data_IF_393042780344
#
_entry.id   IF_393042780344
#
_cell.length_a   1.000
_cell.length_b   1.000
_cell.length_c   1.000
_cell.angle_alpha   90.00
_cell.angle_beta   90.00
_cell.angle_gamma   90.00
#
_symmetry.space_group_name_H-M   'P 1'
#
loop_
_entity.id
_entity.type
_entity.pdbx_description
1 polymer ?
#
# COMPACT_ATOMS: atom_id res chain seq x y z
N UNK A 1 -18.32 28.31 26.53
CA UNK A 1 -19.80 28.69 25.79
C UNK A 1 -19.85 29.90 25.39
N UNK A 2 -20.91 29.89 24.96
CA UNK A 2 -20.95 31.36 24.07
C UNK A 2 -20.71 32.53 24.79
N UNK A 3 -19.53 33.56 24.28
CA UNK A 3 -19.49 35.02 24.45
C UNK A 3 -20.40 35.75 24.85
N UNK A 4 -20.77 35.81 25.87
CA UNK A 4 -22.27 37.39 26.10
C UNK A 4 -21.93 38.52 25.54
N UNK A 5 -20.54 39.08 25.51
CA UNK A 5 -20.75 40.46 24.24
C UNK A 5 -21.06 39.77 22.76
N UNK A 6 -20.37 38.51 22.66
CA UNK A 6 -20.88 37.87 21.15
C UNK A 6 -22.32 37.60 20.57
N UNK A 7 -22.99 37.51 21.60
CA UNK A 7 -24.78 37.26 21.58
C UNK A 7 -25.32 39.01 21.89
N UNK A 8 -24.97 39.71 21.88
CA UNK A 8 -25.01 40.65 22.17
C UNK A 8 -24.93 41.61 20.83
N UNK A 9 -23.62 41.36 20.23
CA UNK A 9 -22.96 42.00 18.94
C UNK A 9 -24.30 41.53 17.75
N UNK A 10 -24.26 40.41 17.66
CA UNK A 10 -25.52 39.47 17.01
C UNK A 10 -26.34 39.84 16.84
N UNK A 11 -26.82 39.89 18.12
CA UNK A 11 -28.46 40.92 18.31
C UNK A 11 -28.48 42.57 17.73
N UNK A 12 -27.37 42.79 18.12
CA UNK A 12 -27.09 44.66 17.33
C UNK A 12 -27.26 44.21 15.54
N UNK A 13 -26.60 43.53 14.84
CA UNK A 13 -26.44 43.24 13.91
C UNK A 13 -27.50 42.92 12.89
N UNK A 14 -28.67 41.68 13.86
CA UNK A 14 -29.88 41.38 13.33
C UNK A 14 -30.67 42.90 13.51
N UNK A 15 -30.64 43.38 14.25
CA UNK A 15 -31.55 44.72 14.26
C UNK A 15 -31.05 45.68 12.85
N UNK A 16 -30.12 45.78 12.12
CA UNK A 16 -29.32 46.23 11.91
C UNK A 16 -30.15 46.64 10.17
N UNK A 17 -30.05 47.70 9.38
CA UNK A 17 -29.96 47.71 8.10
C UNK A 17 -29.53 47.01 7.13
N UNK A 18 -30.31 45.94 6.36
CA UNK A 18 -29.57 44.80 5.53
C UNK A 18 -28.24 45.28 4.80
N UNK A 19 -28.62 46.84 4.82
CA UNK A 19 -27.49 46.96 3.47
C UNK A 19 -26.11 47.05 3.96
N UNK A 20 -25.75 47.53 5.31
CA UNK A 20 -24.85 47.42 6.63
C UNK A 20 -24.54 46.36 7.31
N UNK A 21 -24.94 45.03 7.34
CA UNK A 21 -25.46 44.11 7.75
C UNK A 21 -23.76 43.14 7.55
N UNK A 22 -24.05 42.99 6.30
CA UNK A 22 -22.75 42.12 5.28
C UNK A 22 -20.93 42.83 6.25
N UNK A 23 -21.04 44.62 6.06
CA UNK A 23 -19.85 44.76 6.99
C UNK A 23 -19.88 44.52 8.05
N UNK A 24 -21.05 44.85 8.93
CA UNK A 24 -21.26 44.48 10.48
C UNK A 24 -20.36 43.06 10.86
N UNK A 25 -20.93 41.76 10.14
CA UNK A 25 -20.21 40.97 10.18
C UNK A 25 -19.00 40.66 9.58
N UNK A 26 -18.57 41.24 8.97
CA UNK A 26 -17.10 40.93 8.74
C UNK A 26 -16.14 41.83 9.49
N UNK A 27 -16.98 43.03 10.32
CA UNK A 27 -15.95 43.44 11.06
C UNK A 27 -15.97 43.13 12.65
N UNK A 28 -17.28 42.40 13.08
CA UNK A 28 -17.53 40.61 13.87
C UNK A 28 -15.88 39.74 13.88
N UNK A 29 -16.23 39.29 12.38
CA UNK A 29 -15.35 38.15 12.34
C UNK A 29 -13.77 38.64 13.06
N UNK A 30 -13.52 39.87 12.28
CA UNK A 30 -12.00 40.67 12.13
C UNK A 30 -11.88 40.68 13.52
N UNK A 31 -13.02 41.09 14.73
CA UNK A 31 -12.48 41.17 15.67
C UNK A 31 -12.59 40.21 16.86
N UNK A 32 -12.75 38.70 16.21
CA UNK A 32 -13.22 37.74 16.96
C UNK A 32 -11.79 36.91 16.32
N UNK A 33 -11.28 36.91 15.39
CA UNK A 33 -9.50 37.10 15.00
C UNK A 33 -8.72 37.05 15.33
N UNK A 34 -9.05 38.51 15.66
CA UNK A 34 -7.76 39.69 16.20
C UNK A 34 -8.07 39.02 17.82
N UNK A 35 -8.74 39.27 18.56
CA UNK A 35 -8.52 39.09 20.06
C UNK A 35 -9.39 37.32 20.28
N UNK A 36 -8.71 36.60 20.29
CA UNK A 36 -9.80 35.00 20.12
C UNK A 36 -9.88 34.70 21.63
N UNK A 37 -11.03 34.19 22.37
CA UNK A 37 -11.01 33.64 23.58
C UNK A 37 -10.16 33.26 24.43
N UNK A 38 -9.90 32.99 25.26
CA UNK A 38 -8.89 32.61 26.16
C UNK A 38 -8.76 31.12 26.52
N UNK A 39 -9.78 30.05 25.80
CA UNK A 39 -9.81 28.75 25.68
C UNK A 39 -9.68 28.48 24.05
N UNK A 40 -9.99 27.75 23.66
CA UNK A 40 -9.70 27.22 22.20
C UNK A 40 -11.33 26.43 21.89
N UNK A 41 -12.07 26.07 23.09
CA UNK A 41 -13.11 25.68 23.51
C UNK A 41 -14.09 26.72 23.48
N UNK A 42 -14.30 27.64 24.11
CA UNK A 42 -15.32 28.76 23.91
C UNK A 42 -14.60 29.53 22.48
N UNK A 43 -13.52 29.89 21.63
CA UNK A 43 -13.44 30.57 20.68
C UNK A 43 -14.10 29.58 19.30
N UNK A 44 -13.99 28.65 19.29
CA UNK A 44 -14.72 27.51 18.80
C UNK A 44 -15.93 27.75 18.67
N UNK A 45 -16.91 27.84 19.72
CA UNK A 45 -17.99 28.20 19.89
C UNK A 45 -18.46 29.23 20.28
N UNK A 46 -17.89 30.50 19.71
CA UNK A 46 -18.08 32.03 19.50
C UNK A 46 -18.30 31.67 17.77
N UNK A 47 -17.18 30.78 17.26
CA UNK A 47 -17.15 30.83 15.71
C UNK A 47 -18.48 29.90 15.42
N UNK A 48 -18.64 28.71 16.22
CA UNK A 48 -20.21 28.18 15.65
C UNK A 48 -21.32 29.24 15.66
N UNK A 49 -21.56 29.62 16.58
CA UNK A 49 -22.50 30.69 17.27
C UNK A 49 -22.54 32.06 15.96
N UNK A 50 -21.21 32.24 15.87
CA UNK A 50 -20.94 33.71 14.47
C UNK A 50 -21.92 33.07 13.28
N UNK A 51 -21.11 31.85 12.92
CA UNK A 51 -22.02 30.82 11.57
C UNK A 51 -23.22 30.54 11.77
N UNK A 52 -24.08 30.00 12.65
CA UNK A 52 -25.63 29.86 13.00
C UNK A 52 -26.01 31.23 12.47
N UNK A 53 -25.87 32.51 13.06
CA UNK A 53 -26.33 33.66 12.95
C UNK A 53 -26.13 33.64 11.23
N UNK A 54 -24.88 34.10 10.70
CA UNK A 54 -24.70 34.50 9.13
C UNK A 54 -25.83 33.23 8.63
N UNK A 55 -25.91 32.10 8.72
CA UNK A 55 -26.79 31.26 7.90
C UNK A 55 -28.11 31.51 8.34
N UNK A 56 -28.86 31.86 9.78
CA UNK A 56 -30.07 32.06 10.20
C UNK A 56 -30.58 33.64 9.38
N UNK A 57 -29.45 34.11 8.82
CA UNK A 57 -29.83 35.63 8.67
C UNK A 57 -30.19 35.89 7.20
N UNK A 58 -31.37 36.88 7.10
CA UNK A 58 -32.33 37.55 5.97
C UNK A 58 -31.58 37.66 5.00
N UNK A 59 -29.71 37.60 4.80
CA UNK A 59 -29.30 38.01 3.67
C UNK A 59 -28.98 37.42 2.94
N UNK A 60 -29.21 37.26 1.53
CA UNK A 60 -29.66 36.10 -0.01
C UNK A 60 -28.20 35.69 0.56
N UNK A 61 -27.87 34.41 -0.71
CA UNK A 61 -26.89 33.73 -0.66
C UNK A 61 -25.55 33.99 -0.99
N UNK A 62 -25.89 35.34 -2.13
CA UNK A 62 -24.81 35.98 -2.62
C UNK A 62 -24.20 36.87 -1.66
N UNK A 63 -24.71 36.78 -0.45
CA UNK A 63 -23.80 37.94 0.04
C UNK A 63 -23.66 36.69 1.72
N UNK A 64 -24.10 36.33 1.85
CA UNK A 64 -23.62 34.99 2.78
C UNK A 64 -22.03 34.12 2.56
N UNK A 65 -22.04 33.64 1.08
CA UNK A 65 -20.84 32.76 0.82
C UNK A 65 -19.49 33.95 0.60
N UNK A 66 -19.15 34.70 0.45
CA UNK A 66 -18.19 35.66 0.83
C UNK A 66 -17.60 35.58 2.43
N UNK A 67 -18.63 35.76 2.89
CA UNK A 67 -18.14 36.09 4.41
C UNK A 67 -18.02 34.83 4.87
N UNK A 68 -19.00 33.50 4.20
CA UNK A 68 -18.52 32.22 4.68
C UNK A 68 -16.75 31.68 4.38
N UNK A 69 -16.55 31.96 2.93
CA UNK A 69 -15.08 32.30 2.14
C UNK A 69 -13.89 32.66 3.35
N UNK A 70 -14.20 34.20 3.98
CA UNK A 70 -13.75 34.51 4.70
C UNK A 70 -13.26 33.78 6.66
N UNK A 71 -14.80 32.82 7.11
CA UNK A 71 -14.89 32.64 7.97
C UNK A 71 -13.71 31.29 7.78
N UNK A 72 -13.64 30.39 6.74
CA UNK A 72 -13.04 29.44 6.31
C UNK A 72 -11.82 29.53 5.81
N UNK A 73 -11.30 30.75 5.91
CA UNK A 73 -9.60 31.46 5.62
C UNK A 73 -8.98 32.03 6.96
N UNK A 74 -9.94 32.38 8.01
CA UNK A 74 -9.28 32.70 9.44
C UNK A 74 -9.18 30.92 9.91
N UNK A 75 -10.49 29.93 9.73
CA UNK A 75 -10.37 28.82 10.17
C UNK A 75 -9.12 28.05 10.17
N UNK A 76 -8.57 27.90 8.71
CA UNK A 76 -7.38 27.89 8.22
C UNK A 76 -6.02 27.78 9.06
N UNK A 77 -6.34 29.27 9.75
CA UNK A 77 -4.90 29.74 10.59
C UNK A 77 -5.43 29.47 12.73
N UNK A 78 -6.43 28.69 12.41
CA UNK A 78 -7.01 28.30 14.08
C UNK A 78 -6.11 27.08 14.45
N UNK A 79 -6.08 26.98 15.59
CA UNK A 79 -5.57 25.58 16.38
C UNK A 79 -6.36 24.21 15.99
N UNK A 80 -5.92 23.08 16.04
CA UNK A 80 -6.65 21.90 15.56
C UNK A 80 -8.12 21.87 16.10
N UNK A 81 -7.72 21.71 17.38
CA UNK A 81 -9.21 21.42 18.21
C UNK A 81 -9.87 22.14 17.60
N UNK A 82 -10.18 23.73 17.64
CA UNK A 82 -10.88 24.34 16.90
C UNK A 82 -11.40 24.27 14.92
N UNK A 83 -10.19 23.71 14.66
CA UNK A 83 -10.41 23.44 13.02
C UNK A 83 -11.59 21.94 13.90
N UNK A 84 -11.46 21.09 14.16
CA UNK A 84 -11.88 20.30 14.60
C UNK A 84 -13.64 20.44 14.72
N UNK A 85 -13.47 20.95 15.82
CA UNK A 85 -15.22 21.41 15.99
C UNK A 85 -16.13 22.53 15.36
N UNK A 86 -15.32 23.25 14.95
CA UNK A 86 -16.02 24.12 13.92
C UNK A 86 -16.22 23.65 12.40
N UNK A 87 -15.09 22.96 12.28
CA UNK A 87 -15.34 22.41 10.97
C UNK A 87 -16.20 21.23 10.56
N UNK A 88 -16.47 20.81 11.77
CA UNK A 88 -17.53 19.59 12.29
C UNK A 88 -18.85 20.25 12.00
N UNK A 89 -19.08 20.99 12.87
CA UNK A 89 -20.41 21.72 13.07
C UNK A 89 -21.27 22.61 11.40
N UNK A 90 -19.73 23.64 10.97
CA UNK A 90 -19.92 24.43 9.58
C UNK A 90 -19.99 22.72 8.35
N UNK A 91 -19.64 21.87 8.50
CA UNK A 91 -19.95 20.60 7.67
C UNK A 91 -21.45 19.95 7.48
N UNK A 92 -21.99 19.72 8.78
CA UNK A 92 -22.91 19.28 9.38
C UNK A 92 -24.16 20.37 8.76
N UNK A 93 -23.73 21.88 8.95
CA UNK A 93 -24.85 22.77 8.96
C UNK A 93 -24.74 23.16 7.45
N UNK A 94 -23.96 22.95 6.15
CA UNK A 94 -23.61 22.92 4.84
C UNK A 94 -24.37 21.95 4.18
N UNK A 95 -24.57 20.79 5.14
CA UNK A 95 -25.51 19.50 4.29
C UNK A 95 -26.47 19.79 3.48
N UNK A 96 -27.23 20.64 4.11
CA UNK A 96 -28.44 21.31 4.50
C UNK A 96 -28.90 21.85 3.14
N UNK A 97 -27.76 22.47 2.80
CA UNK A 97 -27.89 23.17 1.55
C UNK A 97 -26.68 23.35 0.59
N UNK A 98 -26.25 21.94 0.65
CA UNK A 98 -24.73 21.51 -0.39
C UNK A 98 -24.63 22.20 -1.91
N UNK A 99 -25.79 22.39 -2.31
CA UNK A 99 -25.80 22.47 -3.75
C UNK A 99 -25.28 24.26 -3.95
N UNK A 100 -25.66 24.92 -3.00
CA UNK A 100 -24.96 26.49 -2.67
C UNK A 100 -23.85 26.37 -2.15
N UNK A 101 -23.21 26.02 -1.45
CA UNK A 101 -21.99 25.62 -0.72
C UNK A 101 -20.62 24.67 -0.83
N UNK A 102 -20.77 23.78 -2.39
CA UNK A 102 -19.97 22.98 -2.26
C UNK A 102 -18.54 23.47 -2.85
N UNK A 103 -18.24 24.55 -3.11
CA UNK A 103 -16.70 25.36 -2.75
C UNK A 103 -16.41 25.40 -1.55
N UNK A 104 -17.47 25.75 -0.32
CA UNK A 104 -17.26 26.33 1.54
C UNK A 104 -17.04 24.59 1.62
N UNK A 105 -17.95 23.64 1.46
CA UNK A 105 -17.95 22.81 2.08
C UNK A 105 -16.73 21.71 1.68
N UNK A 106 -16.55 21.74 0.45
CA UNK A 106 -14.91 21.53 0.26
C UNK A 106 -13.64 21.89 0.89
N UNK A 107 -13.23 23.00 0.98
CA UNK A 107 -13.04 24.03 2.21
C UNK A 107 -12.39 24.02 3.17
N UNK A 108 -13.99 23.52 3.73
CA UNK A 108 -14.06 23.43 5.27
C UNK A 108 -13.46 21.56 5.78
N UNK A 109 -13.78 20.98 4.92
CA UNK A 109 -13.57 19.49 4.91
C UNK A 109 -11.56 19.63 4.58
N UNK A 110 -11.52 20.19 4.04
CA UNK A 110 -9.77 19.66 3.49
C UNK A 110 -8.97 20.64 5.02
N UNK A 111 -9.68 21.61 5.29
CA UNK A 111 -9.51 22.40 7.04
C UNK A 111 -9.26 20.69 7.95
N UNK A 112 -10.54 20.46 7.99
CA UNK A 112 -11.21 19.86 8.90
C UNK A 112 -10.26 18.66 8.81
N UNK A 113 -9.81 17.73 7.81
CA UNK A 113 -8.83 17.24 7.40
C UNK A 113 -7.67 17.21 8.17
N UNK A 114 -6.81 18.53 7.87
CA UNK A 114 -5.92 19.19 8.44
C UNK A 114 -5.79 19.55 9.93
N UNK A 115 -6.86 19.48 10.48
CA UNK A 115 -6.92 19.65 11.94
C UNK A 115 -7.42 17.85 12.34
N UNK A 116 -7.31 17.05 11.94
CA UNK A 116 -7.54 15.88 12.40
C UNK A 116 -5.96 15.08 12.19
N UNK A 117 -5.19 15.43 11.30
CA UNK A 117 -4.00 15.01 10.78
C UNK A 117 -2.93 15.51 12.09
N UNK A 118 -3.55 16.31 12.62
CA UNK A 118 -2.79 17.08 13.86
C UNK A 118 -2.82 16.89 14.85
N UNK A 119 -4.08 16.11 15.03
CA UNK A 119 -4.33 15.23 16.58
C UNK A 119 -4.45 13.47 16.02
N UNK A 120 -3.16 13.38 14.94
CA UNK A 120 -3.43 11.78 14.70
C UNK A 120 -4.24 10.86 14.33
N UNK A 121 -5.43 11.54 14.50
CA UNK A 121 -6.91 10.90 14.23
C UNK A 121 -7.07 10.71 12.70
N UNK A 122 -6.41 9.57 11.83
CA UNK A 122 -6.01 9.43 10.48
C UNK A 122 -7.58 8.84 9.92
N UNK A 123 -7.65 7.95 10.39
CA UNK A 123 -9.65 7.97 9.95
C UNK A 123 -10.48 8.96 9.90
N UNK A 124 -10.19 9.66 11.10
CA UNK A 124 -11.48 10.69 10.92
C UNK A 124 -11.11 11.94 9.74
N UNK A 125 -9.67 12.25 9.50
CA UNK A 125 -9.22 12.91 8.48
C UNK A 125 -9.70 12.50 7.01
N UNK A 126 -9.71 10.98 7.21
CA UNK A 126 -9.90 10.29 5.35
C UNK A 126 -11.47 10.57 5.24
N UNK A 127 -12.04 10.59 6.53
CA UNK A 127 -13.80 10.12 6.02
C UNK A 127 -14.06 11.79 5.42
N UNK A 128 -13.40 13.06 6.45
CA UNK A 128 -14.09 14.09 6.11
C UNK A 128 -13.43 14.32 4.43
N UNK A 129 -12.15 14.32 4.01
CA UNK A 129 -12.01 14.18 2.37
C UNK A 129 -12.87 13.42 1.61
N UNK A 130 -13.19 12.29 2.16
CA UNK A 130 -14.26 11.49 1.01
C UNK A 130 -15.16 12.40 0.74
N UNK A 131 -15.88 12.68 1.94
CA UNK A 131 -17.12 13.66 1.78
C UNK A 131 -16.97 15.05 0.84
N UNK A 132 -16.08 15.03 0.44
CA UNK A 132 -15.68 15.95 -0.67
C UNK A 132 -16.02 15.40 -1.95
N UNK A 133 -17.19 16.15 -2.71
CA UNK A 133 -17.66 16.07 -3.70
C UNK A 133 -16.54 16.71 -4.97
N UNK A 134 -16.33 15.88 -5.88
CA UNK A 134 -15.64 16.43 -6.71
C UNK A 134 -15.53 15.97 -8.32
N UNK A 135 -16.39 15.25 -8.42
CA UNK A 135 -17.47 14.95 -9.87
C UNK A 135 -19.02 15.86 -9.75
N UNK A 136 -19.18 17.38 -9.57
CA UNK A 136 -20.26 18.27 -9.82
C UNK A 136 -20.55 18.90 -11.14
N UNK A 137 -21.58 18.66 -11.65
CA UNK A 137 -22.23 19.89 -12.41
C UNK A 137 -21.73 21.10 -13.07
N UNK A 138 -21.79 21.55 -11.28
CA UNK A 138 -21.42 23.00 -10.81
C UNK A 138 -19.91 23.64 -10.22
N UNK A 139 -19.50 22.03 -10.48
CA UNK A 139 -17.78 22.49 -9.93
C UNK A 139 -16.79 22.07 -10.67
N UNK A 140 -16.32 22.20 -11.30
CA UNK A 140 -15.32 21.80 -12.31
C UNK A 140 -13.63 21.79 -11.30
N UNK A 141 -13.37 20.39 -10.51
CA UNK A 141 -12.39 20.45 -10.04
C UNK A 141 -11.16 19.98 -11.02
N UNK A 142 -10.24 20.07 -11.27
CA UNK A 142 -9.42 20.18 -11.90
C UNK A 142 -8.83 18.38 -11.46
N UNK A 143 -8.21 17.93 -12.59
CA UNK A 143 -7.85 16.56 -12.19
C UNK A 143 -6.47 16.05 -11.20
N UNK A 144 -5.68 16.89 -11.29
CA UNK A 144 -5.08 17.10 -10.19
C UNK A 144 -5.31 17.29 -8.87
N UNK A 145 -6.51 18.46 -8.50
CA UNK A 145 -6.60 18.15 -7.26
C UNK A 145 -7.32 17.17 -6.84
N UNK A 146 -7.66 16.31 -8.00
CA UNK A 146 -8.85 15.25 -6.82
C UNK A 146 -7.57 14.08 -7.18
N UNK A 147 -6.82 13.76 -7.43
CA UNK A 147 -5.54 13.19 -7.47
C UNK A 147 -5.13 13.07 -6.21
N UNK A 148 -4.69 14.67 -5.73
CA UNK A 148 -3.92 15.40 -4.35
C UNK A 148 -5.16 14.46 -3.41
N UNK A 149 -6.26 15.11 -3.18
CA UNK A 149 -7.01 14.68 -2.61
C UNK A 149 -7.49 12.87 -2.29
N UNK A 150 -7.47 12.28 -3.43
CA UNK A 150 -7.68 10.78 -3.26
C UNK A 150 -6.21 10.43 -2.85
N UNK A 151 -4.61 10.29 -3.34
CA UNK A 151 -3.34 10.34 -2.45
C UNK A 151 -3.78 10.62 -0.75
N UNK A 152 -4.10 11.96 -0.76
CA UNK A 152 -4.00 12.11 1.00
C UNK A 152 -5.01 10.98 1.71
N UNK A 153 -6.21 10.79 1.19
CA UNK A 153 -6.88 9.62 1.64
C UNK A 153 -6.04 8.68 1.52
N UNK A 154 -5.53 8.09 0.95
CA UNK A 154 -4.82 7.11 0.65
C UNK A 154 -3.59 6.96 1.64
N UNK A 155 -2.86 7.92 2.48
CA UNK A 155 -2.07 8.28 2.91
C UNK A 155 -2.52 8.04 4.53
N UNK A 156 -3.59 8.65 4.58
CA UNK A 156 -4.29 8.63 6.07
C UNK A 156 -4.47 7.07 6.39
N UNK A 157 -5.31 6.28 5.44
CA UNK A 157 -6.06 5.05 5.49
C UNK A 157 -4.11 4.11 5.94
N UNK A 158 -3.42 4.41 5.62
CA UNK A 158 -1.65 3.47 5.53
C UNK A 158 -1.44 4.09 6.73
N UNK A 159 -1.54 5.17 7.81
CA UNK A 159 -1.11 5.69 8.67
C UNK A 159 -1.76 4.92 10.05
N UNK A 160 -3.26 4.71 9.91
CA UNK A 160 -4.29 4.09 10.43
C UNK A 160 -4.02 2.57 10.49
N UNK A 161 -3.26 1.95 9.65
CA UNK A 161 -3.05 0.33 8.66
C UNK A 161 -4.22 0.01 8.27
N UNK A 162 -5.16 0.72 7.79
CA UNK A 162 -5.99 0.43 6.89
C UNK A 162 -5.73 0.29 5.62
N UNK A 163 -4.86 -0.64 5.14
CA UNK A 163 -4.88 -1.08 3.88
C UNK A 163 -5.79 -1.46 2.84
N UNK A 164 -7.36 -1.95 3.32
CA UNK A 164 -8.30 -2.32 2.34
C UNK A 164 -8.92 -0.95 1.95
N UNK A 165 -9.10 0.10 3.08
CA UNK A 165 -10.01 1.20 2.67
C UNK A 165 -8.71 1.97 1.36
N UNK A 166 -7.35 1.88 2.07
CA UNK A 166 -6.40 2.49 1.47
C UNK A 166 -6.34 1.88 -0.46
N UNK A 167 -6.41 0.62 -0.06
CA UNK A 167 -6.58 -0.07 -1.45
C UNK A 167 -7.69 0.79 -2.46
N UNK A 168 -8.86 0.64 -1.82
CA UNK A 168 -9.96 0.89 -2.73
C UNK A 168 -9.80 2.76 -2.87
N UNK A 169 -9.02 3.07 -1.96
CA UNK A 169 -9.24 4.49 -2.93
C UNK A 169 -7.99 4.50 -3.70
N UNK A 170 -6.93 3.91 -3.65
CA UNK A 170 -6.12 3.44 -4.77
C UNK A 170 -6.41 3.16 -5.93
N UNK A 171 -7.37 2.14 -5.32
CA UNK A 171 -7.84 1.96 -7.16
C UNK A 171 -8.61 2.94 -7.57
N UNK A 172 -9.05 4.00 -7.14
CA UNK A 172 -10.37 4.93 -7.81
C UNK A 172 -9.01 6.05 -8.71
N UNK A 173 -7.59 5.97 -8.04
CA UNK A 173 -6.60 6.47 -8.96
C UNK A 173 -5.84 5.56 -10.20
N UNK A 174 -5.92 4.24 -10.01
CA UNK A 174 -5.57 3.51 -11.22
C UNK A 174 -6.76 3.42 -12.15
N UNK A 175 -7.92 3.58 -11.76
CA UNK A 175 -9.10 3.16 -12.89
C UNK A 175 -9.48 4.51 -13.55
N UNK A 176 -8.72 5.68 -12.97
CA UNK A 176 -8.74 7.29 -13.66
C UNK A 176 -7.94 7.65 -14.76
N UNK A 177 -7.76 7.63 -16.36
CA UNK A 177 -7.32 7.88 -17.29
C UNK A 177 -6.72 9.41 -16.84
N UNK A 178 -7.59 9.88 -16.31
CA UNK A 178 -7.30 11.63 -16.51
C UNK A 178 -6.32 11.71 -15.12
N UNK A 179 -6.18 10.94 -13.54
CA UNK A 179 -5.20 10.88 -13.23
C UNK A 179 -3.88 10.30 -13.64
N UNK A 180 -3.78 9.49 -14.63
CA UNK A 180 -3.28 8.23 -15.19
C UNK A 180 -2.31 9.60 -16.47
N UNK A 181 -2.48 10.74 -16.76
CA UNK A 181 -1.66 11.79 -16.81
C UNK A 181 -1.32 12.40 -16.07
N UNK A 182 -2.09 12.94 -14.67
CA UNK A 182 -1.51 13.79 -14.28
C UNK A 182 -0.44 13.27 -13.29
N UNK A 183 -0.23 12.13 -13.22
CA UNK A 183 0.78 11.24 -12.63
C UNK A 183 2.22 11.32 -13.16
N UNK A 184 1.95 11.50 -14.80
CA UNK A 184 2.87 11.55 -15.75
C UNK A 184 3.59 13.21 -15.43
N UNK A 185 2.92 13.85 -15.84
CA UNK A 185 3.22 15.47 -15.50
C UNK A 185 3.32 15.65 -13.67
N UNK A 186 2.76 15.09 -12.87
CA UNK A 186 3.20 15.46 -11.70
C UNK A 186 4.52 14.54 -11.35
N UNK A 187 5.46 14.68 -10.89
CA UNK A 187 6.74 13.87 -10.29
C UNK A 187 6.58 13.72 -8.72
N UNK A 188 6.15 14.90 -7.82
CA UNK A 188 5.54 14.54 -6.85
C UNK A 188 4.87 13.65 -6.10
N UNK A 189 3.33 14.22 -6.96
CA UNK A 189 2.12 13.45 -6.76
C UNK A 189 2.49 11.68 -7.24
N UNK A 190 3.05 11.54 -8.72
CA UNK A 190 3.66 10.18 -8.63
C UNK A 190 4.61 9.19 -7.27
N UNK A 191 5.59 10.10 -7.35
CA UNK A 191 6.28 9.76 -5.88
C UNK A 191 5.41 8.99 -5.16
N UNK A 192 4.38 10.39 -4.29
CA UNK A 192 3.32 9.64 -3.44
C UNK A 192 2.49 8.04 -3.64
N UNK A 193 2.05 8.41 -5.00
CA UNK A 193 1.14 7.43 -5.07
C UNK A 193 2.17 5.64 -5.51
N UNK A 194 3.33 5.71 -6.06
CA UNK A 194 4.15 4.63 -5.85
C UNK A 194 4.72 3.99 -4.60
N UNK A 195 4.90 5.01 -3.85
CA UNK A 195 5.09 5.07 -2.24
C UNK A 195 4.00 4.22 -1.65
N UNK A 196 2.49 4.66 -1.67
CA UNK A 196 1.36 3.77 -1.74
C UNK A 196 1.12 3.20 -1.86
N UNK A 197 1.66 2.79 -3.53
CA UNK A 197 1.87 1.34 -3.77
C UNK A 197 2.18 0.41 -3.17
N UNK A 198 3.07 0.53 -2.86
CA UNK A 198 4.72 -0.08 -2.53
C UNK A 198 4.35 -0.65 -1.41
N UNK A 199 4.00 0.21 -0.17
CA UNK A 199 3.38 0.20 1.26
C UNK A 199 2.05 -1.26 1.34
N UNK A 200 0.86 -0.55 0.32
CA UNK A 200 -0.14 -1.45 -0.15
C UNK A 200 0.33 -2.96 0.01
N UNK A 201 1.11 -3.02 -1.05
CA UNK A 201 1.51 -4.45 -1.56
C UNK A 201 2.44 -5.55 -0.35
N UNK A 202 3.01 -4.55 0.53
CA UNK A 202 4.14 -4.95 1.23
C UNK A 202 2.70 -6.00 2.61
N UNK A 203 1.95 -4.79 3.12
CA UNK A 203 0.80 -5.24 3.50
C UNK A 203 -0.17 -6.17 3.50
N UNK A 204 -0.06 -6.61 1.71
CA UNK A 204 -0.96 -7.88 1.55
C UNK A 204 0.26 -8.76 1.14
N UNK A 205 1.47 -8.80 1.72
CA UNK A 205 2.40 -9.78 1.26
C UNK A 205 2.87 -9.84 -0.16
N UNK A 206 2.23 -9.12 -1.05
CA UNK A 206 2.99 -9.10 -2.66
C UNK A 206 4.23 -8.87 -2.26
N UNK A 207 5.14 -9.37 -1.42
CA UNK A 207 6.31 -8.65 -1.46
C UNK A 207 7.52 -8.96 -2.69
N UNK A 208 7.08 -9.23 -3.86
CA UNK A 208 8.24 -9.02 -5.05
C UNK A 208 7.60 -7.67 -5.76
N UNK A 209 6.41 -7.73 -5.94
CA UNK A 209 5.82 -6.39 -6.59
C UNK A 209 6.23 -5.55 -5.57
N UNK A 210 5.83 -4.94 -4.20
CA UNK A 210 6.15 -4.23 -3.42
C UNK A 210 7.99 -3.59 -3.18
N UNK A 211 8.83 -4.83 -3.46
CA UNK A 211 10.12 -4.77 -3.75
C UNK A 211 10.57 -3.90 -4.63
N UNK A 212 9.51 -4.00 -6.22
CA UNK A 212 10.10 -3.44 -7.17
C UNK A 212 9.68 -1.95 -7.43
N UNK A 213 8.29 -1.89 -6.92
CA UNK A 213 7.94 -0.40 -6.31
C UNK A 213 8.77 0.32 -4.98
N UNK A 214 8.74 -0.17 -4.41
CA UNK A 214 10.36 0.27 -3.23
C UNK A 214 11.77 1.02 -3.86
N UNK A 215 11.80 -0.31 -4.79
CA UNK A 215 13.41 0.14 -5.80
C UNK A 215 13.62 1.12 -6.86
N UNK A 216 12.08 1.24 -7.33
CA UNK A 216 11.53 2.18 -8.44
C UNK A 216 11.64 3.06 -7.56
N UNK A 217 11.11 3.90 -6.55
CA UNK A 217 11.18 4.90 -5.60
C UNK A 217 12.67 5.15 -4.86
N UNK A 218 13.42 4.20 -4.60
CA UNK A 218 14.89 4.45 -4.40
C UNK A 218 15.48 5.11 -5.42
N UNK A 219 15.25 5.51 -6.69
CA UNK A 219 15.64 5.98 -8.10
C UNK A 219 15.14 7.06 -8.03
N UNK A 220 14.17 7.50 -7.06
CA UNK A 220 13.65 9.01 -7.53
C UNK A 220 14.91 10.03 -7.65
N UNK A 221 15.01 11.30 -8.03
CA UNK A 221 15.75 11.59 -8.29
C UNK A 221 15.39 13.19 -7.17
N UNK A 222 14.28 13.24 -6.89
CA UNK A 222 12.95 14.50 -5.80
C UNK A 222 13.12 14.15 -4.71
N UNK A 223 13.71 12.79 -4.28
CA UNK A 223 14.04 12.98 -2.98
C UNK A 223 15.42 12.42 -2.27
N UNK A 224 15.62 12.78 -1.22
CA UNK A 224 16.51 12.97 -0.06
C UNK A 224 17.30 11.60 -0.12
N UNK A 225 19.02 11.86 -0.02
CA UNK A 225 20.06 10.43 -0.21
C UNK A 225 19.27 9.45 0.98
N UNK A 226 19.34 10.41 2.15
CA UNK A 226 18.50 9.38 3.35
C UNK A 226 17.31 8.44 3.12
N UNK A 227 16.27 8.78 2.34
CA UNK A 227 15.26 8.22 1.87
C UNK A 227 15.37 7.49 1.35
N UNK A 228 15.96 7.96 0.10
CA UNK A 228 16.31 7.32 -1.00
C UNK A 228 17.00 5.43 -0.46
N UNK A 229 17.75 5.75 0.32
CA UNK A 229 18.24 4.50 1.26
C UNK A 229 17.44 3.88 1.87
N UNK A 230 16.48 4.52 2.78
CA UNK A 230 14.79 3.84 3.33
C UNK A 230 14.34 3.18 2.32
N UNK A 231 14.25 4.00 1.34
CA UNK A 231 13.72 3.18 0.29
C UNK A 231 14.07 1.49 -0.11
N UNK A 232 15.53 1.45 -0.61
CA UNK A 232 16.24 0.71 -1.27
C UNK A 232 15.96 -0.73 0.07
N UNK A 233 16.18 -0.03 1.67
CA UNK A 233 16.12 -1.32 2.58
C UNK A 233 14.92 -1.62 2.56
N UNK A 234 13.77 -0.88 2.29
CA UNK A 234 12.29 -1.16 2.11
C UNK A 234 12.60 -2.44 1.15
N UNK A 235 12.53 -2.32 0.17
CA UNK A 235 13.15 -3.13 -1.17
C UNK A 235 13.47 -4.41 -0.78
N UNK A 236 14.72 -4.08 -0.07
CA UNK A 236 15.59 -5.34 0.23
C UNK A 236 14.92 -6.45 1.11
N UNK A 237 14.23 -5.76 2.32
CA UNK A 237 13.36 -6.28 3.35
C UNK A 237 12.36 -7.09 2.78
N UNK A 238 11.58 -6.48 1.86
CA UNK A 238 10.21 -7.37 1.08
C UNK A 238 10.78 -8.12 -0.17
N UNK A 239 12.18 -7.84 -0.35
CA UNK A 239 12.66 -9.33 -1.69
C UNK A 239 12.97 -10.49 -0.85
N UNK A 240 13.86 -10.14 0.52
CA UNK A 240 14.19 -11.42 1.82
C UNK A 240 12.57 -12.47 1.85
N UNK A 241 11.85 -11.06 2.40
CA UNK A 241 10.30 -12.28 2.71
C UNK A 241 9.66 -12.79 1.74
N UNK A 242 10.05 -12.34 0.19
CA UNK A 242 9.50 -12.99 -0.41
C UNK A 242 9.52 -14.79 -0.77
N UNK A 243 8.84 -15.57 -0.96
CA UNK A 243 8.73 -16.80 -1.69
C UNK A 243 9.92 -16.83 -2.51
N UNK A 244 10.30 -18.42 -1.82
CA UNK A 244 11.31 -18.88 -2.88
C UNK A 244 11.09 -18.78 -4.34
N UNK A 245 12.23 -18.83 -5.06
CA UNK A 245 12.35 -19.23 -6.58
C UNK A 245 12.68 -18.07 -7.61
N UNK A 246 12.75 -18.59 -8.91
CA UNK A 246 13.30 -17.39 -10.49
C UNK A 246 12.97 -16.14 -9.98
N UNK A 247 11.86 -15.30 -9.83
CA UNK A 247 11.58 -14.23 -9.38
C UNK A 247 12.45 -13.79 -8.43
N UNK A 248 12.43 -14.00 -7.18
CA UNK A 248 12.71 -13.80 -5.76
C UNK A 248 14.47 -13.66 -6.45
N UNK A 249 14.93 -14.67 -7.23
CA UNK A 249 16.86 -14.63 -7.11
C UNK A 249 16.97 -13.25 -8.16
N UNK A 250 16.07 -13.02 -9.05
CA UNK A 250 16.45 -12.35 -10.34
C UNK A 250 16.38 -10.40 -9.44
N UNK A 251 15.21 -10.25 -8.11
CA UNK A 251 15.03 -9.58 -7.41
C UNK A 251 16.18 -9.10 -6.81
N UNK A 252 16.74 -10.31 -5.81
CA UNK A 252 17.98 -10.49 -4.81
C UNK A 252 19.11 -10.08 -5.72
N UNK A 253 19.15 -10.53 -7.31
CA UNK A 253 20.35 -10.08 -8.03
C UNK A 253 20.72 -8.32 -8.05
N UNK A 254 19.36 -8.38 -8.54
CA UNK A 254 19.21 -6.60 -8.83
C UNK A 254 20.01 -5.82 -7.75
N UNK A 255 18.96 -5.85 -6.53
CA UNK A 255 19.65 -5.22 -5.00
C UNK A 255 21.06 -5.64 -4.63
N UNK A 256 21.39 -6.84 -5.06
CA UNK A 256 22.68 -7.07 -4.81
C UNK A 256 24.11 -6.55 -5.95
N UNK A 257 23.55 -6.46 -6.86
CA UNK A 257 24.49 -5.30 -7.73
C UNK A 257 24.44 -3.71 -7.88
N UNK A 258 22.87 -3.60 -7.03
CA UNK A 258 23.35 -1.98 -6.66
C UNK A 258 24.44 -1.73 -5.83
N UNK A 259 25.46 -0.74 -6.01
CA UNK A 259 26.32 -0.46 -5.10
C UNK A 259 25.94 0.13 -3.85
N UNK A 260 24.62 1.08 -3.99
CA UNK A 260 23.86 1.82 -2.64
C UNK A 260 23.73 0.49 -2.05
N UNK A 261 23.12 -0.68 -1.63
CA UNK A 261 22.56 -1.61 -1.64
C UNK A 261 24.44 -1.91 -0.20
N UNK A 262 25.29 -1.57 -0.37
CA UNK A 262 26.46 -1.75 0.78
C UNK A 262 26.26 -1.17 1.63
N UNK A 263 25.82 -0.14 1.47
CA UNK A 263 25.55 1.01 2.35
C UNK A 263 24.75 1.11 3.53
N UNK A 264 23.62 -0.04 3.53
CA UNK A 264 22.23 -0.49 3.92
C UNK A 264 22.82 -1.63 4.95
N UNK A 265 21.69 -1.53 6.50
CA UNK A 265 21.95 -2.61 7.39
C UNK A 265 21.52 -4.36 6.96
N UNK A 266 20.63 -3.97 5.68
CA UNK A 266 20.39 -5.29 5.56
C UNK A 266 21.22 -6.02 4.47
N UNK A 267 22.77 -5.70 3.67
CA UNK A 267 23.79 -6.07 2.80
C UNK A 267 24.13 -7.05 3.06
N UNK A 268 23.89 -7.64 4.38
CA UNK A 268 24.62 -9.56 5.30
C UNK A 268 24.05 -9.75 4.87
N UNK A 269 23.02 -9.65 4.95
CA UNK A 269 21.55 -10.91 4.55
C UNK A 269 21.11 -11.29 3.06
N UNK A 270 21.29 -9.85 2.48
CA UNK A 270 20.80 -10.17 0.80
C UNK A 270 22.13 -10.56 0.34
N UNK A 271 23.65 -10.63 0.95
CA UNK A 271 24.36 -11.17 0.09
C UNK A 271 24.43 -12.68 0.52
N UNK A 272 23.80 -13.23 1.69
CA UNK A 272 24.00 -14.50 1.93
C UNK A 272 23.16 -14.96 1.26
N UNK A 273 21.78 -14.64 1.21
CA UNK A 273 20.85 -15.17 0.41
C UNK A 273 21.10 -15.03 -1.42
N UNK A 274 21.90 -13.88 -1.87
CA UNK A 274 22.26 -13.63 -2.98
C UNK A 274 23.30 -15.00 -3.38
N UNK A 275 24.04 -15.28 -2.78
CA UNK A 275 25.27 -16.60 -3.07
C UNK A 275 24.33 -17.65 -2.53
N UNK A 276 23.54 -18.13 -1.98
CA UNK A 276 22.79 -19.37 -1.51
C UNK A 276 24.07 -19.69 -0.40
N UNK A 277 24.08 -18.81 0.27
CA UNK A 277 24.87 -18.94 1.70
C UNK A 277 23.55 -19.77 2.87
N UNK A 278 23.51 -20.68 4.02
CA UNK A 278 22.69 -21.06 5.23
C UNK A 278 22.58 -19.52 6.09
N UNK A 279 21.43 -19.56 6.34
CA UNK A 279 21.47 -18.19 7.09
C UNK A 279 21.58 -18.90 9.07
N UNK A 280 22.03 -18.29 9.81
CA UNK A 280 22.21 -18.79 10.91
C UNK A 280 20.77 -17.87 11.58
N UNK A 281 20.86 -18.70 12.81
CA UNK A 281 19.55 -18.36 13.57
C UNK A 281 19.95 -16.68 14.03
N UNK A 282 20.89 -16.46 14.61
CA UNK A 282 21.34 -15.17 15.13
C UNK A 282 21.63 -14.25 14.08
N UNK A 283 21.31 -14.30 12.46
CA UNK A 283 21.25 -13.05 11.53
C UNK A 283 20.20 -13.09 11.67
N UNK A 284 19.13 -14.19 11.08
CA UNK A 284 17.57 -14.14 11.37
C UNK A 284 16.85 -13.09 12.91
N UNK A 285 17.04 -13.41 13.55
CA UNK A 285 16.73 -12.63 14.92
C UNK A 285 17.25 -11.33 14.64
N UNK A 286 18.61 -11.02 14.35
CA UNK A 286 19.14 -9.52 13.91
C UNK A 286 17.80 -8.80 13.06
N UNK A 287 18.02 -9.76 11.96
CA UNK A 287 17.36 -9.42 10.71
C UNK A 287 15.33 -8.93 11.11
N UNK A 288 14.84 -9.92 11.75
CA UNK A 288 13.68 -9.43 12.26
C UNK A 288 13.35 -8.20 13.35
N UNK A 289 14.90 -7.61 14.26
CA UNK A 289 14.38 -6.70 14.82
C UNK A 289 14.21 -5.37 13.76
N UNK A 290 14.65 -5.64 12.69
CA UNK A 290 14.19 -4.91 11.71
C UNK A 290 13.09 -4.80 10.96
N UNK A 291 12.39 -5.24 11.41
CA UNK A 291 11.01 -5.72 10.35
C UNK A 291 9.65 -4.82 11.16
N UNK A 292 9.00 -4.48 10.21
CA UNK A 292 7.71 -4.21 10.29
C UNK A 292 6.73 -4.80 11.11
N UNK A 293 5.97 -4.64 12.38
CA UNK A 293 5.05 -5.67 13.29
C UNK A 293 4.04 -7.01 12.13
N UNK A 294 3.21 -6.00 10.84
CA UNK A 294 2.72 -7.05 10.11
C UNK A 294 3.22 -7.88 8.59
N UNK A 295 5.17 -7.56 9.06
CA UNK A 295 5.88 -8.57 8.45
C UNK A 295 6.28 -9.68 8.85
N UNK A 296 6.12 -9.59 10.36
CA UNK A 296 6.03 -10.72 11.46
C UNK A 296 5.06 -11.46 11.63
N UNK A 297 3.80 -11.00 11.35
CA UNK A 297 2.78 -11.69 11.30
C UNK A 297 2.53 -12.82 11.09
N UNK A 298 2.00 -14.13 11.97
CA UNK A 298 1.99 -15.36 11.47
C UNK A 298 0.88 -15.68 10.60
N UNK A 299 1.31 -17.09 9.69
CA UNK A 299 0.60 -17.73 8.60
C UNK A 299 0.03 -18.23 9.18
N UNK A 300 -1.33 -18.71 8.63
CA UNK A 300 -2.59 -19.73 9.32
C UNK A 300 -1.63 -21.43 9.45
N UNK A 301 -0.26 -21.71 9.60
CA UNK A 301 0.41 -22.35 9.55
C UNK A 301 0.90 -21.87 11.25
N UNK A 302 0.65 -21.28 11.51
CA UNK A 302 1.39 -20.70 12.94
C UNK A 302 2.93 -20.22 12.78
N UNK A 303 3.79 -20.23 11.84
CA UNK A 303 4.71 -19.56 11.74
C UNK A 303 4.52 -18.33 11.02
N UNK A 304 5.82 -17.48 11.12
CA UNK A 304 6.15 -16.21 10.88
C UNK A 304 6.52 -16.34 9.42
N UNK A 305 5.84 -15.14 8.27
CA UNK A 305 6.52 -15.19 7.01
C UNK A 305 7.63 -14.98 7.02
N UNK A 306 8.35 -14.38 7.72
CA UNK A 306 10.14 -14.32 8.13
C UNK A 306 10.74 -15.77 7.82
N UNK A 307 10.10 -16.63 9.19
CA UNK A 307 10.24 -17.46 9.26
C UNK A 307 10.43 -18.95 8.04
N UNK A 308 9.29 -18.79 7.36
CA UNK A 308 8.82 -19.71 5.89
C UNK A 308 10.03 -19.01 5.07
N UNK A 309 10.39 -17.98 5.22
CA UNK A 309 11.19 -17.63 3.92
C UNK A 309 12.48 -17.93 3.92
N UNK A 310 13.05 -17.97 5.77
CA UNK A 310 14.44 -18.23 5.88
C UNK A 310 14.70 -19.96 5.40
N UNK A 311 13.49 -20.88 5.94
CA UNK A 311 13.24 -22.37 5.74
C UNK A 311 13.36 -22.56 4.42
N UNK A 312 12.70 -21.79 3.80
CA UNK A 312 12.72 -22.01 1.99
C UNK A 312 13.97 -21.57 1.43
N UNK A 313 14.62 -20.99 2.17
CA UNK A 313 15.87 -20.33 1.29
C UNK A 313 16.90 -21.19 1.58
N UNK A 314 17.16 -21.42 3.23
CA UNK A 314 17.87 -22.76 3.91
C UNK A 314 17.91 -24.30 3.09
N UNK A 315 17.11 -24.64 2.57
CA UNK A 315 16.52 -26.14 1.96
C UNK A 315 16.88 -25.74 0.66
N UNK A 316 16.60 -24.81 -0.23
CA UNK A 316 17.66 -24.25 -1.31
C UNK A 316 18.80 -24.38 -1.25
N UNK A 317 19.29 -23.84 -0.13
CA UNK A 317 20.99 -23.84 0.06
C UNK A 317 21.57 -24.96 0.15
N UNK A 318 20.43 -25.67 0.88
CA UNK A 318 21.14 -27.33 1.69
C UNK A 318 21.12 -28.09 -0.22
N UNK A 319 20.13 -27.91 -0.80
CA UNK A 319 19.77 -28.75 -2.10
C UNK A 319 21.05 -28.53 -2.92
N UNK A 320 21.67 -27.43 -2.43
CA UNK A 320 22.65 -27.17 -3.54
C UNK A 320 24.50 -27.70 -3.21
N UNK A 321 24.33 -28.15 -1.89
CA UNK A 321 25.76 -28.54 -1.16
C UNK A 321 25.33 -30.07 -0.72
N UNK A 322 24.39 -30.38 -0.76
CA UNK A 322 24.06 -32.00 -0.52
C UNK A 322 23.51 -32.78 -1.56
N UNK A 323 23.68 -33.84 -2.13
CA UNK A 323 22.83 -34.48 -2.98
C UNK A 323 21.94 -35.33 -2.43
N UNK A 324 21.95 -36.03 -1.14
CA UNK A 324 20.92 -36.40 -0.20
C UNK A 324 21.07 -36.03 1.32
N UNK A 325 20.21 -35.92 1.96
CA UNK A 325 19.97 -36.07 3.10
C UNK A 325 19.13 -36.36 4.40
N UNK A 326 19.47 -36.83 5.05
CA UNK A 326 18.58 -37.39 6.25
C UNK A 326 17.55 -36.24 6.31
N UNK A 327 15.77 -36.56 6.52
CA UNK A 327 15.27 -35.83 6.97
C UNK A 327 15.30 -35.07 8.72
N UNK A 328 16.46 -36.07 9.84
CA UNK A 328 16.74 -35.16 10.92
C UNK A 328 17.43 -34.26 10.89
N UNK A 329 18.65 -34.36 10.00
CA UNK A 329 20.07 -33.80 9.73
C UNK A 329 18.80 -32.40 9.07
N UNK A 330 18.45 -32.24 7.99
CA UNK A 330 17.93 -31.37 7.23
C UNK A 330 17.15 -30.12 8.60
N UNK A 331 16.11 -31.37 9.17
CA UNK A 331 15.61 -30.69 10.92
C UNK A 331 16.37 -29.58 11.33
N UNK A 332 17.59 -30.10 11.45
CA UNK A 332 18.85 -29.38 12.21
C UNK A 332 19.02 -27.78 11.66
N UNK A 333 19.72 -28.49 10.11
CA UNK A 333 19.95 -27.20 9.37
C UNK A 333 19.39 -25.98 9.27
N UNK A 334 17.71 -26.83 9.13
CA UNK A 334 16.66 -25.62 9.22
C UNK A 334 16.24 -24.95 10.27
N UNK A 335 16.59 -25.20 11.49
CA UNK A 335 16.54 -24.56 12.54
C UNK A 335 15.62 -25.36 13.31
N UNK A 336 14.71 -26.31 12.87
CA UNK A 336 13.13 -26.43 13.65
C UNK A 336 13.66 -27.53 14.50
N UNK A 337 13.10 -26.50 15.92
CA UNK A 337 13.37 -26.98 16.93
C UNK A 337 11.89 -27.27 17.94
N UNK A 338 11.12 -28.69 18.04
CA UNK A 338 10.05 -29.23 18.37
C UNK A 338 11.09 -29.93 19.40
N UNK A 339 10.10 -29.87 20.57
CA UNK A 339 10.64 -30.66 21.72
C UNK A 339 10.74 -32.88 21.20
N UNK A 340 10.74 -33.27 19.94
CA UNK A 340 10.52 -34.44 19.70
C UNK A 340 11.23 -34.68 18.40
N UNK A 341 12.16 -34.99 18.07
CA UNK A 341 13.79 -34.83 16.96
C UNK A 341 12.21 -35.59 16.00
N UNK A 342 11.01 -36.34 16.18
CA UNK A 342 10.35 -37.38 15.36
C UNK A 342 9.35 -36.31 14.19
N UNK A 343 8.97 -34.96 15.44
CA UNK A 343 8.12 -34.02 14.57
C UNK A 343 8.93 -32.84 13.91
N UNK A 344 10.02 -32.95 14.45
CA UNK A 344 10.52 -31.73 14.06
C UNK A 344 11.47 -32.48 12.04
N UNK A 345 11.56 -33.81 11.92
CA UNK A 345 12.00 -33.96 10.78
C UNK A 345 11.00 -34.17 9.91
N UNK A 346 9.84 -34.38 10.27
CA UNK A 346 8.66 -34.59 9.80
C UNK A 346 8.21 -32.87 9.21
N UNK A 347 8.06 -32.24 9.90
CA UNK A 347 8.26 -30.67 9.10
C UNK A 347 8.74 -30.40 8.00
N UNK A 348 10.38 -30.71 8.43
CA UNK A 348 11.22 -30.99 7.44
C UNK A 348 11.13 -31.45 5.97
N UNK A 349 10.22 -32.46 5.92
CA UNK A 349 9.74 -33.40 4.85
C UNK A 349 8.89 -32.64 4.41
N UNK A 350 7.73 -32.34 5.23
CA UNK A 350 6.61 -31.52 4.56
C UNK A 350 7.21 -30.26 3.75
N UNK A 351 8.15 -29.58 4.43
CA UNK A 351 8.54 -28.45 3.66
C UNK A 351 9.42 -28.62 2.35
N UNK A 352 9.63 -29.74 2.22
CA UNK A 352 10.64 -30.03 1.04
C UNK A 352 9.55 -30.72 0.37
N UNK A 353 8.95 -31.49 0.76
CA UNK A 353 7.18 -31.98 -0.34
C UNK A 353 6.71 -30.79 -1.18
N UNK A 354 6.14 -29.86 -0.04
CA UNK A 354 5.46 -28.67 -0.46
C UNK A 354 6.02 -27.69 -1.75
N UNK A 355 7.95 -27.67 -1.55
CA UNK A 355 8.07 -27.16 -2.21
C UNK A 355 8.77 -27.99 -3.87
N UNK A 356 8.49 -29.43 -3.57
CA UNK A 356 8.56 -30.32 -4.70
C UNK A 356 7.43 -30.03 -5.49
N UNK A 357 6.30 -30.07 -4.78
CA UNK A 357 5.18 -30.06 -5.65
C UNK A 357 4.30 -28.42 -6.26
N UNK A 358 5.05 -27.37 -5.79
CA UNK A 358 5.20 -26.41 -6.43
C UNK A 358 6.23 -26.16 -7.38
N UNK A 359 7.81 -27.34 -7.71
CA UNK A 359 8.64 -27.32 -8.57
C UNK A 359 9.46 -25.90 -8.41
N UNK A 360 9.54 -25.91 -7.01
CA UNK A 360 10.57 -24.91 -6.63
C UNK A 360 11.92 -26.21 -6.06
N UNK A 361 11.84 -26.90 -6.11
CA UNK A 361 12.25 -28.27 -5.10
C UNK A 361 12.80 -28.87 -6.52
N UNK A 362 13.86 -29.65 -6.71
CA UNK A 362 13.88 -31.16 -7.39
C UNK A 362 14.00 -31.91 -6.18
N UNK A 363 13.58 -33.43 -6.43
CA UNK A 363 14.14 -34.14 -5.69
C UNK A 363 13.03 -35.14 -5.43
N UNK A 364 13.53 -36.38 -4.68
CA UNK A 364 12.68 -37.29 -4.83
C UNK A 364 12.80 -37.82 -2.80
N UNK A 365 11.91 -38.25 -2.23
CA UNK A 365 11.89 -38.18 -0.89
C UNK A 365 11.50 -39.87 -0.48
N UNK A 366 12.39 -40.34 -0.10
CA UNK A 366 12.25 -41.61 0.26
C UNK A 366 11.80 -41.69 2.12
N UNK A 367 10.56 -41.86 2.16
CA UNK A 367 10.00 -41.97 3.66
C UNK A 367 10.38 -43.02 4.73
N UNK A 368 10.63 -44.37 3.67
CA UNK A 368 11.07 -45.49 4.50
C UNK A 368 12.47 -44.97 5.39
N UNK A 369 13.55 -44.76 4.61
CA UNK A 369 14.81 -44.29 4.71
C UNK A 369 14.95 -43.13 5.29
N UNK A 370 13.84 -42.18 5.62
CA UNK A 370 14.12 -40.86 6.20
C UNK A 370 14.99 -40.25 5.35
N UNK A 371 15.25 -40.49 3.79
CA UNK A 371 16.49 -39.46 3.35
C UNK A 371 15.76 -39.12 1.82
N UNK A 372 15.71 -37.37 1.95
CA UNK A 372 15.82 -36.56 0.88
C UNK A 372 16.76 -36.64 -0.44
N UNK A 373 16.92 -37.22 -1.69
CA UNK A 373 17.61 -36.86 -2.90
C UNK A 373 17.29 -36.11 -3.54
N UNK A 374 18.39 -34.60 -3.49
CA UNK A 374 18.20 -33.32 -4.22
C UNK A 374 18.55 -33.91 -5.81
N UNK A 375 18.14 -33.37 -6.64
CA UNK A 375 18.27 -33.39 -7.99
C UNK A 375 19.36 -32.18 -8.85
N UNK A 376 20.56 -32.01 -8.79
CA UNK A 376 21.44 -30.86 -9.23
C UNK A 376 20.48 -30.57 -10.39
N UNK A 377 20.57 -28.75 -10.14
CA UNK A 377 20.18 -27.89 -11.15
C UNK A 377 20.90 -28.55 -12.96
N UNK A 378 20.17 -29.08 -13.76
CA UNK A 378 21.14 -28.67 -15.22
C UNK A 378 22.19 -27.84 -15.22
N UNK A 379 23.07 -27.89 -15.66
CA UNK A 379 24.52 -27.10 -15.42
C UNK A 379 25.95 -27.19 -14.71
N UNK A 380 25.47 -27.95 -14.12
CA UNK A 380 26.43 -28.59 -12.83
C UNK A 380 26.48 -29.86 -13.52
N UNK A 381 27.43 -30.70 -13.96
CA UNK A 381 27.55 -32.13 -14.61
C UNK A 381 27.93 -32.88 -13.50
N UNK A 382 26.43 -33.85 -13.24
CA UNK A 382 27.21 -35.28 -12.90
C UNK A 382 25.94 -36.34 -13.39
N UNK A 383 24.71 -35.82 -13.99
CA UNK A 383 23.24 -36.85 -14.38
C UNK A 383 23.15 -36.06 -15.66
N UNK A 384 23.54 -36.81 -16.90
CA UNK A 384 23.67 -36.41 -18.15
C UNK A 384 22.21 -35.71 -19.19
N UNK A 385 22.69 -34.96 -20.25
CA UNK A 385 21.82 -34.44 -21.31
C UNK A 385 20.38 -35.23 -21.58
N UNK A 386 20.81 -36.68 -21.36
CA UNK A 386 19.75 -37.74 -21.53
C UNK A 386 18.66 -37.24 -21.18
N UNK A 387 18.07 -36.85 -19.72
CA UNK A 387 16.85 -36.94 -18.88
C UNK A 387 15.87 -35.59 -19.23
N UNK A 388 16.78 -34.83 -19.34
CA UNK A 388 16.14 -33.30 -19.81
C UNK A 388 15.90 -33.60 -21.42
N UNK A 389 16.68 -33.88 -22.60
CA UNK A 389 16.46 -34.22 -23.91
C UNK A 389 15.08 -35.15 -23.68
N UNK A 390 14.60 -36.51 -22.75
CA UNK A 390 14.07 -37.39 -22.63
C UNK A 390 12.33 -36.48 -22.21
N UNK A 391 12.54 -35.73 -21.22
CA UNK A 391 11.77 -34.69 -21.08
C UNK A 391 10.66 -33.76 -21.50
N UNK A 392 11.79 -33.40 -22.62
CA UNK A 392 11.57 -32.77 -23.88
C UNK A 392 11.17 -33.00 -24.93
N UNK A 393 11.40 -34.33 -25.08
CA UNK A 393 11.05 -35.56 -25.82
C UNK A 393 9.46 -35.83 -26.01
N UNK A 394 9.23 -35.94 -24.32
CA UNK A 394 7.92 -36.43 -23.76
C UNK A 394 7.00 -35.15 -24.26
N UNK A 395 7.63 -33.86 -23.67
CA UNK A 395 6.75 -32.81 -24.21
C UNK A 395 6.48 -32.80 -25.18
N UNK A 396 7.48 -32.62 -26.42
CA UNK A 396 7.28 -32.23 -27.81
C UNK A 396 6.49 -33.32 -27.92
N UNK A 397 6.15 -35.04 -28.14
CA UNK A 397 5.54 -35.84 -28.09
C UNK A 397 3.91 -35.99 -28.04
N UNK A 398 3.81 -35.05 -26.39
CA UNK A 398 2.50 -34.58 -25.67
C UNK A 398 1.98 -33.65 -27.02
N UNK A 399 2.89 -32.82 -27.41
CA UNK A 399 2.11 -31.82 -28.21
C UNK A 399 1.88 -32.01 -29.53
N UNK A 400 2.47 -32.82 -30.23
CA UNK A 400 2.07 -33.60 -31.18
C UNK A 400 0.85 -34.62 -30.85
N UNK A 401 0.61 -35.46 -29.73
CA UNK A 401 -0.37 -36.11 -29.78
C UNK A 401 -1.62 -34.95 -29.63
N UNK A 402 -1.71 -33.79 -29.14
CA UNK A 402 -2.81 -33.14 -28.88
C UNK A 402 -2.85 -32.44 -30.21
N UNK A 403 -1.77 -32.18 -31.06
CA UNK A 403 -2.09 -31.24 -32.22
C UNK A 403 -2.98 -32.49 -33.17
N UNK A 404 -2.43 -33.86 -33.07
CA UNK A 404 -3.26 -34.80 -33.81
C UNK A 404 -4.69 -35.34 -33.40
N UNK A 405 -4.87 -35.10 -32.30
CA UNK A 405 -6.32 -34.80 -31.92
C UNK A 405 -7.29 -33.50 -32.15
N UNK A 406 -6.48 -32.49 -32.28
CA UNK A 406 -7.26 -31.23 -32.71
C UNK A 406 -7.53 -31.46 -34.01
N UNK A 407 -6.34 -32.06 -34.77
CA UNK A 407 -6.69 -32.38 -36.12
C UNK A 407 -7.70 -33.02 -36.76
N UNK A 408 -7.92 -34.44 -35.68
CA UNK A 408 -8.85 -35.37 -35.77
C UNK A 408 -10.15 -34.99 -35.56
N UNK A 409 -10.45 -34.39 -34.63
CA UNK A 409 -11.46 -33.39 -34.06
C UNK A 409 -12.40 -32.30 -35.43
N UNK A 410 -11.24 -31.72 -36.00
CA UNK A 410 -11.73 -30.71 -36.59
C UNK A 410 -12.07 -31.41 -38.28
N UNK A 411 -11.09 -32.57 -38.27
CA UNK A 411 -11.29 -33.23 -39.62
C UNK A 411 -13.24 -34.26 -39.47
N UNK A 412 -13.27 -34.50 -38.34
CA UNK A 412 -14.50 -35.20 -37.71
C UNK A 412 -16.06 -34.03 -37.71
N UNK A 413 -15.61 -32.97 -37.35
CA UNK A 413 -16.64 -31.97 -37.36
C UNK A 413 -17.09 -31.51 -38.52
N UNK A 414 -16.05 -31.08 -39.50
CA UNK A 414 -15.82 -30.15 -40.45
C UNK A 414 -15.15 -31.10 -42.11
N UNK A 415 -15.33 -32.06 -42.46
CA UNK A 415 -14.98 -33.08 -43.61
C UNK A 415 -14.51 -32.53 -44.44
N UNK A 416 -15.30 -31.44 -44.64
CA UNK A 416 -15.43 -29.96 -46.12
C UNK A 416 -13.79 -29.71 -45.92
N UNK A 417 -13.54 -29.02 -45.13
CA UNK A 417 -12.15 -28.50 -44.64
C UNK A 417 -10.96 -28.96 -44.69
N UNK A 418 -11.45 -30.35 -44.25
CA UNK A 418 -10.25 -31.24 -44.21
C UNK A 418 -9.92 -31.88 -45.57
N UNK A 419 -10.68 -32.12 -46.27
CA UNK A 419 -11.10 -32.35 -48.27
C UNK A 419 -9.87 -31.16 -48.96
N UNK A 420 -10.22 -30.10 -48.56
CA UNK A 420 -9.26 -29.29 -49.51
C UNK A 420 -8.45 -28.63 -49.14
N UNK A 421 -7.85 -29.70 -47.94
CA UNK A 421 -6.16 -29.38 -47.58
C UNK A 421 -5.42 -30.42 -48.15
N UNK A 422 -5.97 -31.46 -48.66
CA UNK A 422 -5.64 -33.01 -49.21
C UNK A 422 -4.91 -32.76 -50.43
N UNK A 423 -5.42 -31.66 -51.29
CA UNK A 423 -4.83 -31.11 -52.83
C UNK A 423 -3.48 -30.03 -53.31
N UNK A 424 -2.56 -30.10 -52.18
CA UNK A 424 -1.79 -29.71 -52.29
C UNK A 424 -0.55 -29.91 -51.16
#
# INVERSE_FOLDING_TARGET
MVSTALTAALQSIAASPATSRHQKYNDLLTQLTSAPSASPEEYGADLNAYFDALLSSSLGIISIRPLVATLIDRLASAPPEVKIKVGSHVTEALQLQLASYEEQDARVREILADGYEAEEEYTAAAKALQGVHLDTTQRQVSDRAKVEIWIRIVRYYLEDDDTVAAETALNKIKNSAAAAQVLKDAPDLRLHYQLSQARILDSRRDFLNASAEYLNVSFNTMIDDEEKRRALSAAIKTAILAPAGPQRSRTLAKLYKDERSGETGEYGILENMYLDRLLSATEVEAFAATLSPHQLAKTADGSTVLSKAVIEHNLLATSRLYNNITTGALAQLLGLKDGKEDTAAEKAEDYAAKMMEQGRLRGEIDQIAGIIHFETVPGVALRGPLRDLREWDQGVQGLVEDVERCAAGISESFPELAAERMVH
#
